data_IF_522953037338
#
_entry.id   IF_522953037338
#
_cell.length_a   1.000
_cell.length_b   1.000
_cell.length_c   1.000
_cell.angle_alpha   90.00
_cell.angle_beta   90.00
_cell.angle_gamma   90.00
#
_symmetry.space_group_name_H-M   'P 1'
#
loop_
_entity.id
_entity.type
_entity.pdbx_description
1 polymer ?
#
# COMPACT_ATOMS: atom_id res chain seq x y z
N UNK A 1 -21.14 9.11 4.19
CA UNK A 1 -21.66 10.45 5.45
C UNK A 1 -20.83 11.30 4.65
N UNK A 2 -19.64 11.41 4.95
CA UNK A 2 -18.52 12.63 4.16
C UNK A 2 -18.75 12.99 2.96
N UNK A 3 -18.43 11.31 1.97
CA UNK A 3 -18.07 11.88 0.62
C UNK A 3 -19.38 11.91 0.14
N UNK A 4 -20.54 11.61 0.34
CA UNK A 4 -21.96 11.83 -0.26
C UNK A 4 -22.38 13.51 -0.03
N UNK A 5 -21.62 14.14 1.17
CA UNK A 5 -21.75 15.60 1.49
C UNK A 5 -20.86 16.38 0.58
N UNK A 6 -19.97 16.29 -0.17
CA UNK A 6 -19.08 16.45 -0.80
C UNK A 6 -17.96 17.05 -0.45
N UNK A 7 -17.62 16.72 1.30
CA UNK A 7 -16.89 16.92 1.59
C UNK A 7 -15.44 16.35 1.67
N UNK A 8 -14.48 17.29 0.70
CA UNK A 8 -13.23 16.44 1.05
C UNK A 8 -12.17 17.11 2.05
N UNK A 9 -11.67 16.27 2.78
CA UNK A 9 -10.55 16.77 3.86
C UNK A 9 -9.37 16.01 3.36
N UNK A 10 -8.23 16.55 3.35
CA UNK A 10 -7.17 15.50 2.69
C UNK A 10 -6.01 15.59 4.09
N UNK A 11 -5.54 14.81 4.20
CA UNK A 11 -4.85 14.31 5.54
C UNK A 11 -3.37 13.37 4.44
N UNK A 12 -2.65 13.56 5.29
CA UNK A 12 -0.63 13.51 5.07
C UNK A 12 -0.68 12.73 6.08
N UNK A 13 0.23 11.39 5.47
CA UNK A 13 0.40 10.10 6.96
C UNK A 13 1.95 10.41 6.30
N UNK A 14 2.83 10.47 7.84
CA UNK A 14 3.95 10.52 7.63
C UNK A 14 4.68 9.79 8.37
N UNK A 15 6.04 8.63 7.57
CA UNK A 15 6.42 8.27 9.13
C UNK A 15 8.06 8.00 8.95
N UNK A 16 8.56 8.84 9.93
CA UNK A 16 10.48 9.12 9.77
C UNK A 16 11.04 7.99 10.03
N UNK A 17 11.84 7.49 9.45
CA UNK A 17 12.86 6.56 10.28
C UNK A 17 13.48 6.75 12.19
N UNK A 18 13.39 6.00 12.34
CA UNK A 18 13.55 5.80 13.97
C UNK A 18 12.09 6.03 14.56
N UNK A 19 11.23 6.41 14.36
CA UNK A 19 9.66 6.65 14.57
C UNK A 19 8.79 5.17 14.85
N UNK A 20 8.28 4.65 15.83
CA UNK A 20 7.48 3.61 16.19
C UNK A 20 5.87 3.62 15.47
N UNK A 21 5.63 4.52 15.37
CA UNK A 21 4.23 4.85 14.38
C UNK A 21 4.18 6.18 13.33
N UNK A 22 3.36 5.93 12.56
CA UNK A 22 2.66 6.73 11.51
C UNK A 22 2.00 8.03 12.30
N UNK A 23 2.24 9.30 11.39
CA UNK A 23 1.52 10.44 12.09
C UNK A 23 0.84 10.57 10.70
N UNK A 24 -1.11 10.77 11.34
CA UNK A 24 -1.54 11.88 10.31
C UNK A 24 -1.37 13.39 10.51
N UNK A 25 -1.43 14.20 9.34
CA UNK A 25 -1.64 15.64 9.28
C UNK A 25 -3.14 16.25 8.69
N UNK A 26 -3.44 16.91 8.84
CA UNK A 26 -4.70 17.83 8.31
C UNK A 26 -3.84 18.62 7.54
N UNK A 27 -4.66 18.88 6.47
CA UNK A 27 -4.59 19.68 5.47
C UNK A 27 -3.18 20.67 5.43
N UNK A 28 -3.56 21.57 6.49
CA UNK A 28 -2.57 22.68 6.76
C UNK A 28 -1.51 22.45 7.52
N UNK A 29 -0.90 21.30 8.16
CA UNK A 29 -0.36 20.74 8.83
C UNK A 29 0.01 21.73 10.37
N UNK A 30 -1.53 21.80 10.61
CA UNK A 30 -1.52 22.67 11.91
C UNK A 30 -1.42 21.31 13.18
N UNK A 31 -2.41 20.18 12.65
CA UNK A 31 -2.71 19.35 13.69
C UNK A 31 -1.93 18.25 13.41
N UNK A 32 -1.36 17.19 13.96
CA UNK A 32 -1.38 15.76 13.59
C UNK A 32 -1.58 14.55 14.98
N UNK A 33 -2.09 13.73 14.49
CA UNK A 33 -2.16 12.48 15.06
C UNK A 33 -1.50 11.27 15.18
N UNK A 34 -0.87 11.27 16.00
CA UNK A 34 0.32 9.44 16.14
C UNK A 34 -1.01 8.33 15.74
N UNK A 35 -0.87 7.77 14.67
CA UNK A 35 -0.83 6.72 14.44
C UNK A 35 -1.16 5.36 15.54
N UNK A 36 -1.94 4.72 16.10
CA UNK A 36 -1.31 3.14 16.68
C UNK A 36 -0.33 2.56 16.27
N UNK A 37 0.66 1.80 17.28
CA UNK A 37 1.42 1.14 16.43
C UNK A 37 1.08 0.31 16.27
N UNK A 38 1.48 -0.44 14.95
CA UNK A 38 1.47 -1.54 14.00
C UNK A 38 2.32 -2.31 14.89
N UNK A 39 1.69 -3.80 15.50
CA UNK A 39 1.56 -5.08 16.28
C UNK A 39 2.77 -5.73 15.35
N UNK A 40 3.58 -5.23 14.88
CA UNK A 40 4.98 -6.10 13.86
C UNK A 40 6.27 -6.47 14.69
N UNK A 41 7.05 -7.02 14.59
CA UNK A 41 8.26 -7.40 14.76
C UNK A 41 9.75 -6.11 14.49
N UNK A 42 10.61 -6.07 14.92
CA UNK A 42 11.64 -5.07 14.15
C UNK A 42 11.95 -5.40 12.53
N UNK A 43 12.05 -6.91 11.91
CA UNK A 43 12.04 -6.81 10.66
C UNK A 43 11.07 -6.10 9.98
N UNK A 44 9.70 -6.12 10.55
CA UNK A 44 8.76 -5.57 9.39
C UNK A 44 9.54 -3.93 9.41
N UNK A 45 9.73 -3.33 10.59
CA UNK A 45 9.91 -2.16 10.83
C UNK A 45 11.91 -1.52 10.10
N UNK A 46 12.32 -2.39 10.18
CA UNK A 46 13.81 -1.81 9.70
C UNK A 46 13.67 -2.38 8.18
N UNK A 47 13.42 -3.60 7.92
CA UNK A 47 12.78 -4.06 6.30
C UNK A 47 12.64 -2.70 5.25
N UNK A 48 12.56 -2.91 3.92
CA UNK A 48 12.05 -2.33 2.89
C UNK A 48 10.24 -2.19 3.10
N UNK A 49 10.05 -1.22 3.15
CA UNK A 49 8.54 -1.27 2.91
C UNK A 49 7.89 -0.47 2.22
N UNK A 50 6.34 -0.37 0.82
CA UNK A 50 5.86 0.72 0.67
C UNK A 50 4.37 0.58 0.89
N UNK A 51 3.87 2.07 0.88
CA UNK A 51 3.02 2.27 1.40
C UNK A 51 2.31 3.49 0.67
N UNK A 52 0.64 3.32 1.05
CA UNK A 52 0.25 3.47 -0.50
C UNK A 52 -1.48 4.17 0.42
N UNK A 53 -2.13 5.27 0.23
CA UNK A 53 -3.18 5.66 0.48
C UNK A 53 -4.29 5.87 -0.17
N UNK A 54 -5.28 5.41 -0.11
CA UNK A 54 -6.37 4.33 -0.68
C UNK A 54 -8.21 4.77 -0.41
N UNK A 55 -8.80 5.61 -0.37
CA UNK A 55 -9.85 6.25 0.03
C UNK A 55 -9.77 6.79 1.42
N UNK A 56 -10.46 6.04 2.13
CA UNK A 56 -9.51 6.47 3.86
C UNK A 56 -8.99 5.34 4.74
N UNK A 57 -8.12 4.41 3.61
CA UNK A 57 -7.29 3.68 4.20
C UNK A 57 -5.89 3.96 3.73
N UNK A 58 -5.02 3.41 4.66
CA UNK A 58 -3.42 3.23 4.72
C UNK A 58 -2.78 1.97 4.60
N UNK A 59 -2.07 1.39 3.14
CA UNK A 59 -1.77 -0.01 3.02
C UNK A 59 -0.33 0.47 3.49
N UNK A 60 0.30 -0.48 4.24
CA UNK A 60 1.59 -0.74 4.22
C UNK A 60 2.05 -2.08 4.01
N UNK A 61 2.70 -2.44 2.82
CA UNK A 61 3.24 -3.85 2.56
C UNK A 61 4.93 -3.80 2.77
N UNK A 62 5.05 -4.72 3.65
CA UNK A 62 6.79 -5.03 3.54
C UNK A 62 7.07 -6.48 3.83
N UNK A 63 8.41 -6.86 4.59
CA UNK A 63 8.63 -8.51 5.30
C UNK A 63 8.68 -8.43 6.47
N UNK A 64 8.19 -9.10 6.87
CA UNK A 64 8.12 -9.39 8.18
C UNK A 64 8.67 -11.06 8.87
N UNK A 65 8.65 -11.66 9.67
CA UNK A 65 8.77 -12.96 10.35
C UNK A 65 8.73 -14.11 9.23
N UNK A 66 7.70 -14.48 8.69
CA UNK A 66 6.66 -15.52 8.01
C UNK A 66 6.59 -14.56 6.35
N UNK A 67 7.01 -13.43 5.92
CA UNK A 67 7.29 -13.81 4.61
C UNK A 67 6.56 -11.67 4.27
N UNK A 68 5.78 -11.65 3.08
CA UNK A 68 5.50 -10.64 2.87
C UNK A 68 4.05 -10.29 3.75
N UNK A 69 4.00 -9.27 4.51
CA UNK A 69 2.63 -8.65 5.12
C UNK A 69 2.02 -7.84 4.88
N UNK A 70 0.98 -7.42 4.85
CA UNK A 70 0.32 -6.18 4.63
C UNK A 70 -1.12 -5.79 5.61
N UNK A 71 -0.47 -4.47 6.17
CA UNK A 71 -1.13 -3.74 7.68
C UNK A 71 -2.06 -2.53 6.28
N UNK A 72 -3.37 -2.92 7.13
CA UNK A 72 -4.08 -2.08 6.45
C UNK A 72 -4.86 -1.04 7.88
N UNK A 73 -4.47 0.31 8.01
CA UNK A 73 -4.81 1.07 9.02
C UNK A 73 -6.23 1.92 8.34
N UNK A 74 -7.75 1.62 9.13
CA UNK A 74 -8.84 2.59 8.84
C UNK A 74 -8.85 2.86 9.72
N UNK A 75 -8.90 4.40 9.01
CA UNK A 75 -9.15 6.09 9.61
C UNK A 75 -10.44 6.11 10.24
N UNK A 76 -11.61 5.26 10.10
CA UNK A 76 -12.58 5.70 11.03
C UNK A 76 -12.42 5.21 12.51
N UNK A 77 -12.04 3.53 12.01
CA UNK A 77 -11.85 2.89 13.57
C UNK A 77 -10.42 3.24 14.31
N UNK A 78 -9.78 4.03 13.27
CA UNK A 78 -8.46 4.27 13.96
C UNK A 78 -7.87 3.49 14.47
N UNK A 79 -7.57 2.42 13.36
CA UNK A 79 -6.68 0.92 14.08
C UNK A 79 -6.48 0.37 12.42
N UNK A 80 -5.14 -0.34 13.02
CA UNK A 80 -4.53 -1.11 12.15
C UNK A 80 -5.41 -2.59 12.47
N UNK A 81 -5.32 -3.53 11.33
CA UNK A 81 -5.59 -4.64 10.76
C UNK A 81 -4.91 -4.95 9.99
N UNK A 82 -4.26 -5.96 10.49
CA UNK A 82 -3.14 -7.20 9.53
C UNK A 82 -3.92 -7.88 8.67
N UNK A 83 -3.67 -7.88 7.31
CA UNK A 83 -4.82 -8.35 6.45
C UNK A 83 -3.81 -9.82 6.11
N UNK A 84 -4.26 -11.07 6.89
CA UNK A 84 -3.26 -12.43 6.45
C UNK A 84 -3.42 -12.96 4.96
N UNK A 85 -4.92 -12.54 4.22
CA UNK A 85 -5.35 -13.50 3.37
C UNK A 85 -5.11 -12.60 2.17
N UNK A 86 -4.68 -11.16 1.62
CA UNK A 86 -5.62 -10.76 0.94
C UNK A 86 -4.59 -10.37 -0.42
N UNK A 87 -3.58 -9.93 -0.33
CA UNK A 87 -2.86 -9.78 -1.46
C UNK A 87 -2.33 -10.97 -2.21
N UNK A 88 -2.88 -10.72 -3.67
CA UNK A 88 -3.05 -12.49 -4.10
C UNK A 88 -1.55 -13.23 -4.84
N UNK A 89 -1.04 -12.21 -5.06
CA UNK A 89 0.73 -12.40 -5.10
C UNK A 89 1.57 -11.56 -4.30
N UNK A 90 2.20 -12.09 -3.46
CA UNK A 90 3.03 -11.91 -1.90
C UNK A 90 4.30 -11.20 -2.88
N UNK A 91 4.62 -9.63 -2.95
CA UNK A 91 5.70 -8.87 -3.28
C UNK A 91 5.91 -7.80 -2.93
N UNK A 92 6.75 -7.30 -3.77
CA UNK A 92 7.62 -5.55 -3.62
C UNK A 92 7.74 -5.04 -4.33
N UNK A 93 8.40 -3.79 -4.56
CA UNK A 93 9.19 -3.37 -5.45
C UNK A 93 8.08 -2.86 -6.73
N UNK A 94 6.93 -3.09 -6.62
CA UNK A 94 6.19 -2.51 -7.50
C UNK A 94 5.81 -1.00 -7.78
N UNK A 95 5.21 -0.93 -8.89
CA UNK A 95 4.57 0.12 -9.60
C UNK A 95 3.30 0.24 -8.30
N UNK A 96 2.69 1.66 -8.15
CA UNK A 96 1.86 1.50 -6.95
C UNK A 96 0.90 2.89 -7.65
N UNK A 97 -0.55 3.22 -8.09
CA UNK A 97 -0.93 4.43 -7.70
C UNK A 97 -2.64 3.90 -7.85
N UNK A 98 -3.19 5.45 -7.09
CA UNK A 98 -4.44 4.82 -6.92
C UNK A 98 -5.18 5.79 -7.29
N UNK A 99 -6.52 5.40 -7.79
CA UNK A 99 -8.00 6.21 -8.04
C UNK A 99 -8.86 5.79 -7.36
N UNK A 100 -9.50 7.45 -7.00
CA UNK A 100 -10.90 7.11 -5.93
C UNK A 100 -10.44 6.00 -4.37
N UNK A 101 -11.25 5.07 -5.09
CA UNK A 101 -11.40 4.03 -3.94
C UNK A 101 -10.53 2.67 -4.19
N UNK A 102 -10.06 2.70 -5.45
CA UNK A 102 -9.30 1.72 -6.16
C UNK A 102 -7.60 2.04 -6.14
N UNK A 103 -6.89 1.17 -5.43
CA UNK A 103 -5.60 1.06 -5.38
C UNK A 103 -5.14 -0.23 -6.56
N UNK A 104 -3.67 0.05 -7.44
CA UNK A 104 -3.05 -0.57 -8.15
C UNK A 104 -1.75 -1.04 -7.85
N UNK A 105 -1.21 -1.76 -8.29
CA UNK A 105 0.26 -2.44 -8.37
C UNK A 105 0.18 -3.62 -9.32
N UNK A 106 1.17 -2.82 -10.04
CA UNK A 106 2.04 -3.68 -11.01
C UNK A 106 3.19 -3.89 -10.67
N UNK A 107 3.68 -4.59 -11.58
CA UNK A 107 5.08 -5.68 -11.47
C UNK A 107 5.72 -6.25 -9.89
N UNK A 108 6.94 -6.12 -9.55
CA UNK A 108 7.74 -6.27 -8.23
C UNK A 108 8.21 -7.49 -8.73
N UNK A 109 8.75 -7.96 -7.45
CA UNK A 109 9.74 -9.27 -7.04
C UNK A 109 8.73 -10.04 -5.78
N UNK A 110 8.54 -11.21 -6.22
CA UNK A 110 8.15 -12.60 -5.22
C UNK A 110 9.17 -13.12 -4.97
N UNK A 111 9.22 -14.03 -3.73
CA UNK A 111 10.04 -14.56 -2.84
C UNK A 111 9.71 -16.01 -3.82
N UNK A 112 10.42 -16.65 -4.30
CA UNK A 112 10.17 -18.09 -5.39
C UNK A 112 10.31 -18.97 -4.54
N UNK A 113 10.36 -20.36 -4.83
CA UNK A 113 11.06 -21.55 -4.61
C UNK A 113 12.34 -21.62 -3.94
N UNK A 114 12.81 -22.14 -2.63
CA UNK A 114 14.08 -22.11 -2.46
C UNK A 114 14.66 -20.68 -1.83
N UNK A 115 13.73 -19.79 -1.89
CA UNK A 115 14.44 -18.10 -1.76
C UNK A 115 14.82 -17.56 -2.91
N UNK A 116 14.51 -18.05 -3.88
CA UNK A 116 15.07 -17.26 -5.19
C UNK A 116 14.05 -16.10 -5.94
N UNK A 117 14.85 -14.90 -5.77
CA UNK A 117 13.89 -13.89 -6.03
C UNK A 117 13.38 -13.91 -7.80
N UNK A 118 12.04 -13.66 -7.71
CA UNK A 118 11.43 -13.61 -9.15
C UNK A 118 11.04 -12.43 -9.74
N UNK A 119 11.06 -11.81 -10.49
CA UNK A 119 10.69 -10.33 -11.14
C UNK A 119 9.49 -10.69 -11.99
N UNK A 120 8.27 -10.32 -11.82
CA UNK A 120 6.84 -10.63 -12.00
C UNK A 120 6.04 -9.62 -13.31
N UNK A 121 5.28 -10.14 -13.79
CA UNK A 121 4.50 -9.13 -14.46
C UNK A 121 2.98 -8.99 -13.96
N UNK A 122 2.60 -9.25 -12.99
CA UNK A 122 1.75 -9.55 -12.35
C UNK A 122 0.79 -7.60 -12.09
N UNK A 123 -0.46 -8.00 -11.93
CA UNK A 123 -0.86 -6.60 -11.64
C UNK A 123 -2.39 -7.09 -10.90
N UNK A 124 -2.53 -6.36 -9.76
CA UNK A 124 -3.76 -6.12 -9.00
C UNK A 124 -4.15 -4.81 -8.71
N UNK A 125 -5.41 -4.63 -7.89
CA UNK A 125 -5.78 -3.66 -7.65
C UNK A 125 -6.21 -4.42 -6.20
N UNK A 126 -6.74 -3.44 -5.21
CA UNK A 126 -7.78 -2.79 -3.60
C UNK A 126 -8.07 -2.74 -4.37
N UNK A 127 -9.51 -2.64 -3.89
CA UNK A 127 -10.71 -1.91 -3.54
C UNK A 127 -10.95 -1.63 -2.23
N UNK A 128 -10.77 -0.38 -1.64
CA UNK A 128 -10.84 0.41 -0.24
C UNK A 128 -12.27 -0.26 -0.13
N UNK A 129 -13.43 -0.13 -0.64
CA UNK A 129 -14.93 -0.27 -0.10
C UNK A 129 -15.67 -1.30 -0.41
N UNK A 130 -15.04 -2.37 -0.73
CA UNK A 130 -15.00 -3.75 -0.55
C UNK A 130 -14.22 -4.24 0.27
N UNK A 131 -12.87 -3.72 0.37
CA UNK A 131 -12.19 -4.27 0.92
C UNK A 131 -11.24 -5.56 0.19
N UNK A 132 -11.16 -5.36 -0.58
CA UNK A 132 -11.03 -7.08 -1.79
C UNK A 132 -9.67 -6.46 -2.45
N UNK A 133 -8.48 -7.70 -2.70
CA UNK A 133 -7.81 -7.67 -3.83
C UNK A 133 -8.66 -8.64 -5.22
N UNK A 134 -8.11 -7.90 -6.21
CA UNK A 134 -8.72 -8.58 -7.19
C UNK A 134 -7.67 -8.86 -8.29
N UNK A 135 -7.23 -10.03 -9.28
CA UNK A 135 -6.25 -9.97 -10.25
C UNK A 135 -6.75 -9.04 -11.21
N UNK A 136 -6.24 -8.05 -12.16
CA UNK A 136 -6.21 -7.88 -13.33
C UNK A 136 -5.33 -7.92 -14.25
N UNK A 137 -5.35 -8.09 -15.72
CA UNK A 137 -4.61 -7.41 -16.36
C UNK A 137 -3.37 -7.87 -16.44
N UNK A 138 -2.18 -8.51 -16.61
CA UNK A 138 -0.74 -8.08 -16.32
C UNK A 138 -0.68 -7.28 -16.88
N UNK A 139 0.66 -6.74 -17.36
CA UNK A 139 2.01 -6.41 -17.95
C UNK A 139 2.51 -7.44 -18.92
N UNK A 140 2.49 -6.82 -20.25
CA UNK A 140 3.25 -7.00 -21.20
C UNK A 140 5.24 -7.41 -20.86
N UNK A 141 5.91 -6.56 -19.90
CA UNK A 141 6.79 -6.93 -19.36
C UNK A 141 7.14 -7.04 -18.34
N UNK A 142 8.00 -7.98 -17.74
CA UNK A 142 8.80 -8.33 -16.53
C UNK A 142 8.88 -6.70 -15.78
N UNK A 143 8.83 -6.40 -14.49
CA UNK A 143 9.28 -4.94 -13.91
C UNK A 143 9.22 -5.20 -12.50
N UNK A 144 10.66 -4.10 -12.09
CA UNK A 144 10.77 -3.99 -10.57
C UNK A 144 11.32 -2.80 -10.45
N UNK A 145 11.59 -2.43 -9.04
CA UNK A 145 12.03 -0.99 -8.67
C UNK A 145 11.55 -0.09 -9.70
N UNK A 146 10.08 -0.13 -9.87
CA UNK A 146 9.56 1.24 -10.73
C UNK A 146 8.34 1.62 -9.75
N UNK A 147 8.37 3.22 -10.50
CA UNK A 147 7.35 3.73 -10.45
C UNK A 147 5.89 3.78 -10.64
N UNK A 148 4.89 4.13 -10.55
CA UNK A 148 2.82 4.23 -10.91
C UNK A 148 2.63 5.54 -10.07
N UNK A 149 1.65 5.54 -12.05
CA UNK A 149 1.25 6.53 -11.74
C UNK A 149 0.01 6.69 -12.33
N UNK A 150 -1.28 7.48 -11.49
CA UNK A 150 -2.97 7.24 -12.86
C UNK A 150 -2.84 8.99 -13.33
N UNK A 151 -2.97 8.52 -14.52
CA UNK A 151 -2.83 10.27 -15.43
C UNK A 151 -3.84 9.77 -16.68
N UNK A 152 -5.23 10.86 -16.67
CA UNK A 152 -6.22 10.80 -17.91
C UNK A 152 -7.03 9.78 -17.53
N UNK A 153 -7.13 8.77 -16.89
CA UNK A 153 -8.31 7.53 -16.69
C UNK A 153 -6.92 6.40 -16.68
N UNK A 154 -5.48 6.21 -16.99
CA UNK A 154 -5.11 5.36 -17.37
C UNK A 154 -4.05 4.92 -15.87
N UNK A 155 -3.66 3.93 -15.52
CA UNK A 155 -2.43 3.72 -14.79
C UNK A 155 -1.30 3.15 -15.68
N UNK A 156 -0.32 4.36 -16.01
CA UNK A 156 1.01 4.08 -15.98
C UNK A 156 2.50 3.93 -15.09
N UNK A 157 3.12 2.77 -15.53
CA UNK A 157 4.20 1.92 -15.18
C UNK A 157 5.56 2.37 -15.77
N UNK A 158 6.44 3.30 -15.24
CA UNK A 158 7.54 4.06 -15.09
C UNK A 158 8.51 3.05 -14.62
N UNK A 159 9.53 2.70 -15.47
CA UNK A 159 10.84 2.54 -15.37
C UNK A 159 11.11 1.32 -15.55
N UNK A 160 12.43 0.02 -14.28
CA UNK A 160 12.36 -0.89 -14.14
C UNK A 160 12.03 -1.93 -15.09
#
# INVERSE_FOLDING_TARGET
>A
MRRERGVMQPYAFVFSNGDSCWKSFDQDFKNFRKLPKIPSGYRFFYGDRETISVGTHLIIIGRDMDGIVVWRYELEKHKWFKDPTMIITPRVMYASATRGTDAFFAGGVKIGKKGILKVVNVAEKYNADTKRWTMINGMLKLRKMSSGCFFHGKFFHLGG
#
